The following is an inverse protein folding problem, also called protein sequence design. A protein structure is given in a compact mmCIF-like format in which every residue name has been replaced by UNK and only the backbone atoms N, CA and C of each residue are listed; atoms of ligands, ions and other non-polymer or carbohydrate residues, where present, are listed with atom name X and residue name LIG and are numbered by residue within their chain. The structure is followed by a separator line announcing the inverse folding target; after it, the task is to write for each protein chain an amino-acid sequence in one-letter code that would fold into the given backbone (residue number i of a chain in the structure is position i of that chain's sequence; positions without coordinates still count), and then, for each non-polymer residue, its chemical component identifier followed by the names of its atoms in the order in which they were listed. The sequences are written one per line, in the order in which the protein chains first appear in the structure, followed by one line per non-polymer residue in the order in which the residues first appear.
data_IF_503929956074
#
_entry.id   IF_503929956074
#
_cell.length_a   1.000
_cell.length_b   1.000
_cell.length_c   1.000
_cell.angle_alpha   90.00
_cell.angle_beta   90.00
_cell.angle_gamma   90.00
#
_symmetry.space_group_name_H-M   'P 1'
#
loop_
_entity.id
_entity.type
_entity.pdbx_description
1 polymer ?
#
# COMPACT_ATOMS: atom_id res chain seq x y z
N UNK A 1 6.55 -35.59 -3.18
CA UNK A 1 7.04 -34.52 -3.07
C UNK A 1 7.29 -33.49 -4.47
N UNK A 2 6.95 -32.72 -4.11
CA UNK A 2 7.44 -31.22 -5.54
C UNK A 2 8.29 -30.63 -5.15
N UNK A 3 9.50 -30.26 -6.29
CA UNK A 3 10.85 -29.68 -6.10
C UNK A 3 10.42 -28.33 -5.54
N UNK A 4 11.01 -27.64 -4.37
CA UNK A 4 10.99 -26.62 -3.80
C UNK A 4 11.79 -25.75 -5.07
N UNK A 5 11.21 -25.28 -5.77
CA UNK A 5 11.73 -24.12 -6.95
C UNK A 5 12.51 -23.01 -5.85
N UNK A 6 13.61 -22.95 -5.83
CA UNK A 6 14.69 -21.58 -5.02
C UNK A 6 14.26 -20.53 -6.02
N UNK A 7 13.67 -19.55 -5.42
CA UNK A 7 13.31 -18.11 -6.38
C UNK A 7 14.68 -17.33 -6.13
N UNK A 8 15.43 -17.58 -7.38
CA UNK A 8 16.94 -16.69 -7.58
C UNK A 8 16.51 -15.47 -6.41
N UNK A 9 17.69 -14.81 -5.66
CA UNK A 9 17.59 -13.75 -5.22
C UNK A 9 18.44 -12.83 -6.30
N UNK A 10 17.69 -11.41 -6.20
CA UNK A 10 18.39 -10.70 -7.15
C UNK A 10 19.74 -11.18 -7.47
N UNK A 11 19.97 -10.78 -8.76
CA UNK A 11 21.72 -11.35 -9.11
C UNK A 11 22.23 -10.17 -9.24
N UNK A 12 22.49 -9.36 -8.80
CA UNK A 12 22.75 -8.01 -8.59
C UNK A 12 23.56 -7.77 -7.21
N UNK A 13 24.53 -7.29 -6.56
CA UNK A 13 24.93 -6.62 -5.44
C UNK A 13 24.44 -4.74 -5.37
N UNK A 14 23.62 -4.61 -6.48
CA UNK A 14 23.06 -3.20 -5.94
C UNK A 14 21.36 -3.50 -5.45
N UNK A 15 21.11 -2.21 -4.21
CA UNK A 15 20.26 -1.72 -3.51
C UNK A 15 19.13 -1.40 -4.45
N UNK A 16 17.84 -1.99 -4.16
CA UNK A 16 16.98 -1.40 -4.86
C UNK A 16 16.42 -0.21 -4.31
N UNK A 17 16.31 1.11 -5.21
CA UNK A 17 15.64 2.57 -5.07
C UNK A 17 13.99 2.12 -4.28
N UNK A 18 13.88 2.55 -2.78
CA UNK A 18 12.55 2.51 -2.28
C UNK A 18 12.31 4.21 -2.19
N UNK A 19 10.75 4.29 -2.19
CA UNK A 19 10.37 5.40 -1.82
C UNK A 19 9.05 4.68 -0.89
N UNK A 20 8.58 5.37 0.14
CA UNK A 20 7.59 5.25 0.87
C UNK A 20 6.22 6.01 1.07
N UNK A 21 4.75 5.62 0.46
CA UNK A 21 3.94 7.00 1.00
C UNK A 21 3.36 6.41 1.77
N UNK A 22 2.92 6.70 3.03
CA UNK A 22 2.02 6.76 4.04
C UNK A 22 0.82 6.78 4.86
N UNK A 23 -0.21 6.19 5.40
CA UNK A 23 -0.86 7.32 6.08
C UNK A 23 -0.87 6.86 7.10
N UNK A 24 0.34 6.81 8.00
CA UNK A 24 0.91 6.24 9.31
C UNK A 24 0.57 7.79 10.33
N UNK A 25 -0.11 7.25 11.15
CA UNK A 25 -1.34 8.01 12.48
C UNK A 25 -2.08 8.25 12.21
N UNK A 26 -2.67 7.59 10.69
CA UNK A 26 -4.39 7.81 10.69
C UNK A 26 -4.76 7.02 11.00
N UNK A 27 -6.46 6.43 10.76
CA UNK A 27 -7.36 5.41 11.28
C UNK A 27 -6.39 4.07 11.94
N UNK A 28 -5.77 3.87 11.21
CA UNK A 28 -4.98 2.26 11.49
C UNK A 28 -3.74 2.24 11.67
N UNK A 29 -3.25 2.05 12.91
CA UNK A 29 -1.96 1.97 13.51
C UNK A 29 -0.89 0.82 13.24
N UNK A 30 -1.35 0.11 11.79
CA UNK A 30 -0.34 -1.30 11.30
C UNK A 30 0.66 -0.67 10.37
N UNK A 31 0.89 0.70 10.28
CA UNK A 31 1.27 1.45 9.54
C UNK A 31 3.13 1.71 10.19
N UNK A 32 2.96 1.79 11.05
CA UNK A 32 3.61 1.85 12.47
C UNK A 32 4.47 0.77 12.44
N UNK A 33 3.69 -0.62 12.44
CA UNK A 33 4.50 -1.97 12.73
C UNK A 33 5.32 -2.06 11.33
N UNK A 34 4.67 -2.01 10.09
CA UNK A 34 5.40 -1.89 8.54
C UNK A 34 6.55 -0.73 8.13
N UNK A 35 6.46 0.52 9.10
CA UNK A 35 7.64 1.68 9.27
C UNK A 35 8.77 1.10 10.07
N UNK A 36 8.50 0.15 11.15
CA UNK A 36 9.34 -0.72 11.69
C UNK A 36 9.83 -2.00 11.23
N UNK A 37 9.31 -2.92 10.33
CA UNK A 37 9.67 -3.70 9.67
C UNK A 37 10.88 -2.89 8.23
N UNK A 38 10.34 -1.76 7.83
CA UNK A 38 10.99 -1.09 6.75
C UNK A 38 12.78 -1.23 7.75
N UNK A 39 12.49 -0.35 8.71
CA UNK A 39 13.89 0.16 9.52
C UNK A 39 14.87 -1.10 9.53
N UNK A 40 13.88 -1.88 10.08
CA UNK A 40 15.15 -3.28 10.89
C UNK A 40 15.75 -4.22 9.01
N UNK A 41 15.34 -3.55 8.06
CA UNK A 41 15.58 -3.98 6.39
C UNK A 41 16.16 -3.13 6.06
N UNK A 42 16.45 -1.48 6.27
CA UNK A 42 16.97 -0.80 5.78
C UNK A 42 18.24 -0.73 5.35
N UNK A 43 19.10 -1.47 5.67
CA UNK A 43 20.55 -1.97 5.14
C UNK A 43 20.39 -2.61 3.94
N UNK A 44 19.06 -3.30 3.40
CA UNK A 44 18.79 -4.02 1.78
C UNK A 44 18.58 -2.75 0.87
N UNK A 45 18.15 -1.67 1.12
CA UNK A 45 17.69 -0.71 0.33
C UNK A 45 18.20 0.77 0.08
N UNK A 46 17.84 1.39 -0.68
CA UNK A 46 18.56 2.90 -0.89
C UNK A 46 17.18 3.13 -0.26
N UNK A 47 16.88 3.58 0.48
CA UNK A 47 15.39 4.60 1.04
C UNK A 47 15.89 6.09 0.72
N UNK A 48 14.79 6.14 -0.69
CA UNK A 48 15.04 7.57 -0.95
C UNK A 48 13.76 9.28 -0.44
N UNK A 49 12.51 8.07 -0.23
CA UNK A 49 12.14 8.85 0.29
C UNK A 49 10.86 8.33 1.78
N UNK A 50 10.71 9.03 2.36
CA UNK A 50 9.57 8.84 3.92
C UNK A 50 8.50 9.69 3.83
N UNK A 51 7.22 9.41 2.93
CA UNK A 51 6.32 10.55 2.46
C UNK A 51 5.09 9.83 3.32
N UNK A 52 4.40 11.06 4.11
CA UNK A 52 3.42 10.76 4.82
C UNK A 52 2.11 11.42 4.22
N UNK A 53 0.97 10.43 3.91
CA UNK A 53 -0.29 10.80 3.03
C UNK A 53 -0.92 10.62 3.44
N UNK A 54 -1.69 11.11 4.70
CA UNK A 54 -2.63 11.07 5.53
C UNK A 54 -4.19 10.95 5.00
N UNK A 55 -4.94 9.56 5.72
CA UNK A 55 -6.41 10.23 6.25
C UNK A 55 -6.26 10.45 7.35
N UNK A 56 -7.19 11.40 7.53
CA UNK A 56 -7.18 12.24 8.99
C UNK A 56 -6.07 13.15 10.04
N UNK A 57 -5.68 12.33 10.64
CA UNK A 57 -4.45 13.21 11.44
C UNK A 57 -3.13 12.52 11.46
N UNK A 58 -2.88 11.90 10.99
CA UNK A 58 -1.48 11.23 10.67
C UNK A 58 -0.82 12.41 10.32
N UNK A 59 0.51 12.55 10.43
CA UNK A 59 1.49 13.81 9.85
C UNK A 59 2.76 12.74 9.56
N UNK A 60 3.65 13.82 9.01
CA UNK A 60 5.02 13.17 9.12
C UNK A 60 5.69 12.83 10.43
N UNK A 61 5.21 13.61 11.56
CA UNK A 61 5.91 13.56 12.69
C UNK A 61 5.75 12.01 13.34
N UNK A 62 4.82 10.90 12.70
CA UNK A 62 4.55 9.44 12.67
C UNK A 62 5.50 8.95 12.70
N UNK A 63 5.90 9.75 11.12
CA UNK A 63 6.91 8.54 10.47
C UNK A 63 8.67 9.29 11.68
N UNK A 64 8.73 10.62 11.77
CA UNK A 64 9.70 11.00 12.99
C UNK A 64 9.62 9.85 14.01
N UNK A 65 8.76 9.91 14.59
CA UNK A 65 8.58 8.61 15.84
C UNK A 65 8.85 7.83 15.85
N UNK A 66 8.86 6.80 14.48
CA UNK A 66 9.36 5.77 14.26
C UNK A 66 11.28 5.69 14.42
N UNK A 67 11.26 6.98 13.79
CA UNK A 67 12.98 7.40 13.26
C UNK A 67 13.55 7.36 14.44
N UNK A 68 12.82 7.80 15.77
CA UNK A 68 13.42 8.62 16.74
C UNK A 68 13.99 6.92 17.63
N UNK A 69 12.79 5.79 17.43
CA UNK A 69 12.96 4.26 17.54
C UNK A 69 14.41 3.86 17.35
N UNK A 70 14.15 4.12 15.57
CA UNK A 70 15.63 3.55 15.13
C UNK A 70 16.67 3.99 15.34
N UNK A 71 16.78 5.05 16.13
CA UNK A 71 18.19 6.02 16.54
C UNK A 71 18.84 5.54 17.78
N UNK A 72 17.95 5.19 18.30
CA UNK A 72 18.10 3.92 19.61
C UNK A 72 19.22 2.89 19.46
N UNK A 73 18.33 2.10 18.62
CA UNK A 73 18.96 1.12 18.06
C UNK A 73 20.04 1.03 16.92
N UNK A 74 20.23 2.35 16.28
CA UNK A 74 21.22 2.16 14.78
C UNK A 74 22.85 1.86 15.67
N UNK A 75 22.72 1.96 17.02
CA UNK A 75 24.34 1.83 17.13
C UNK A 75 24.66 0.08 16.89
N UNK A 76 23.64 -0.64 17.17
CA UNK A 76 23.98 -2.05 16.93
C UNK A 76 23.32 -2.35 15.51
N UNK A 77 22.22 -2.33 15.09
CA UNK A 77 22.11 -2.03 13.73
C UNK A 77 23.03 -2.08 12.35
N UNK A 78 24.20 -1.12 12.62
CA UNK A 78 25.35 -0.88 11.99
C UNK A 78 26.52 -1.74 12.15
N UNK A 79 26.38 -2.42 13.63
CA UNK A 79 27.73 -3.12 13.25
C UNK A 79 26.72 -4.64 12.66
N UNK A 80 26.13 -4.61 12.09
CA UNK A 80 25.95 -6.11 10.77
C UNK A 80 26.23 -5.32 10.10
N UNK A 81 25.86 -4.41 9.21
CA UNK A 81 25.94 -3.45 8.21
C UNK A 81 26.31 -2.15 7.77
N UNK A 82 27.10 -1.83 7.22
CA UNK A 82 27.57 -0.30 7.05
C UNK A 82 26.51 0.58 6.41
N UNK A 83 25.60 -0.24 5.85
CA UNK A 83 24.40 0.40 4.94
C UNK A 83 23.22 0.51 5.34
N UNK A 84 23.25 0.67 6.87
CA UNK A 84 21.96 1.15 7.45
C UNK A 84 22.42 2.59 7.48
N UNK A 85 21.41 3.29 6.82
CA UNK A 85 21.38 4.93 6.86
C UNK A 85 21.13 5.45 8.56
N UNK A 86 21.81 6.65 8.23
CA UNK A 86 21.65 7.27 9.83
C UNK A 86 20.05 7.99 9.91
N UNK A 87 19.85 7.77 11.12
CA UNK A 87 18.54 8.43 11.63
C UNK A 87 18.31 9.87 10.83
N UNK A 88 19.31 10.86 10.65
CA UNK A 88 19.99 12.00 10.53
C UNK A 88 19.21 11.83 8.84
N UNK A 89 19.82 11.31 8.11
CA UNK A 89 19.28 10.91 6.41
C UNK A 89 17.99 10.46 6.27
N UNK A 90 17.09 9.42 7.09
CA UNK A 90 15.88 9.45 6.71
C UNK A 90 14.98 10.54 7.54
N UNK A 91 15.64 11.20 8.07
CA UNK A 91 14.45 12.70 8.66
C UNK A 91 14.62 13.45 7.71
N UNK A 92 15.85 13.93 6.48
CA UNK A 92 16.22 14.51 5.64
C UNK A 92 15.28 14.41 4.70
N UNK A 93 15.37 12.77 4.46
CA UNK A 93 14.29 12.51 3.17
C UNK A 93 12.46 12.10 3.42
N UNK A 94 12.45 12.69 5.24
CA UNK A 94 10.96 12.82 5.32
C UNK A 94 9.76 13.93 4.78
N UNK A 95 9.13 13.77 4.08
CA UNK A 95 8.15 14.57 3.54
C UNK A 95 6.76 14.55 4.01
N UNK A 96 5.78 16.04 4.11
CA UNK A 96 4.81 16.12 4.47
C UNK A 96 3.68 15.89 2.58
N UNK A 97 2.86 14.99 2.44
CA UNK A 97 2.24 14.53 1.65
C UNK A 97 0.75 15.64 1.85
N UNK A 98 0.15 15.30 0.77
CA UNK A 98 -1.35 15.87 0.65
C UNK A 98 -2.03 14.92 2.42
N UNK A 99 -2.80 16.22 2.78
CA UNK A 99 -3.38 16.17 3.97
C UNK A 99 -4.84 16.28 3.13
N UNK A 100 -5.28 16.70 2.35
CA UNK A 100 -6.74 16.72 2.16
C UNK A 100 -6.99 15.77 0.73
N UNK A 101 -8.09 15.84 0.61
CA UNK A 101 -8.34 14.69 -0.61
C UNK A 101 -8.69 15.82 -1.60
N UNK A 102 -7.98 16.08 -2.91
CA UNK A 102 -8.29 16.79 -4.04
C UNK A 102 -9.61 17.21 -4.49
N UNK A 103 -10.41 16.24 -3.95
CA UNK A 103 -11.92 16.33 -5.02
C UNK A 103 -11.90 15.19 -5.86
N UNK A 104 -13.16 16.14 -6.89
CA UNK A 104 -12.83 15.14 -8.11
C UNK A 104 -12.03 14.93 -9.57
N UNK A 105 -11.65 15.90 -9.30
CA UNK A 105 -10.26 16.04 -10.17
C UNK A 105 -9.40 14.87 -10.17
N UNK A 106 -9.11 14.78 -8.87
CA UNK A 106 -8.07 13.44 -8.62
C UNK A 106 -6.87 14.04 -8.38
N UNK A 107 -6.15 15.41 -8.44
CA UNK A 107 -5.69 16.02 -7.92
C UNK A 107 -5.66 17.45 -7.49
N UNK A 108 -4.77 18.43 -7.26
CA UNK A 108 -5.32 19.59 -6.51
C UNK A 108 -3.80 20.28 -6.81
N UNK A 109 -3.14 20.78 -5.79
CA UNK A 109 -1.75 21.82 -5.78
C UNK A 109 -0.15 20.72 -5.28
N UNK A 110 0.47 20.86 -6.03
CA UNK A 110 2.15 20.30 -5.70
C UNK A 110 1.92 20.39 -3.96
N UNK A 111 2.00 18.86 -3.28
CA UNK A 111 2.93 18.96 -1.82
C UNK A 111 4.51 18.59 -1.84
N UNK A 112 4.98 18.93 -0.45
CA UNK A 112 6.13 18.66 -0.23
C UNK A 112 6.50 16.96 -0.49
N UNK A 113 5.83 15.92 -0.68
CA UNK A 113 5.30 15.06 -1.02
C UNK A 113 5.75 14.17 -2.76
N UNK A 114 4.20 14.72 -3.20
CA UNK A 114 4.73 15.07 -4.36
C UNK A 114 5.76 15.73 -5.20
N UNK A 115 5.85 16.38 -4.67
CA UNK A 115 7.36 17.16 -5.84
C UNK A 115 8.57 15.90 -4.73
N UNK A 116 8.79 15.63 -3.66
CA UNK A 116 9.69 14.63 -3.74
C UNK A 116 9.98 13.47 -4.44
N UNK A 117 8.82 13.26 -4.71
CA UNK A 117 8.36 11.61 -5.82
C UNK A 117 9.25 11.74 -6.69
N UNK A 118 8.75 13.17 -7.55
CA UNK A 118 9.37 13.53 -8.85
C UNK A 118 11.17 13.59 -8.74
N UNK A 119 11.25 14.59 -7.50
CA UNK A 119 12.87 14.86 -7.66
C UNK A 119 13.41 12.97 -7.67
N UNK A 120 12.97 12.52 -6.60
CA UNK A 120 13.61 11.02 -6.47
C UNK A 120 13.55 10.26 -7.68
N UNK A 121 12.47 10.45 -8.44
CA UNK A 121 12.10 9.74 -10.03
C UNK A 121 13.76 10.44 -10.98
N UNK A 122 13.46 11.60 -10.73
CA UNK A 122 14.35 12.32 -11.67
C UNK A 122 15.82 11.89 -11.45
N UNK A 123 16.41 11.95 -10.60
CA UNK A 123 17.74 11.39 -10.45
C UNK A 123 18.20 10.75 -11.30
N UNK A 124 19.60 11.23 -11.72
CA UNK A 124 20.51 10.27 -12.97
C UNK A 124 20.81 8.94 -12.26
N UNK A 125 20.14 8.31 -12.16
CA UNK A 125 19.73 6.70 -11.78
C UNK A 125 19.19 5.58 -13.04
N UNK A 126 19.73 4.83 -13.29
CA UNK A 126 19.28 3.97 -14.34
C UNK A 126 18.42 2.62 -13.84
N UNK A 127 18.18 2.83 -12.57
CA UNK A 127 17.19 1.97 -11.46
C UNK A 127 15.95 2.30 -11.49
N UNK A 128 14.78 1.70 -11.25
CA UNK A 128 13.66 2.44 -11.33
C UNK A 128 13.72 2.74 -9.30
N UNK A 129 12.79 3.46 -9.71
CA UNK A 129 12.34 3.75 -8.24
C UNK A 129 11.18 2.88 -7.85
N UNK A 130 10.84 1.95 -6.68
CA UNK A 130 9.85 1.23 -6.18
C UNK A 130 9.08 2.30 -5.17
N UNK A 131 7.93 2.80 -5.85
CA UNK A 131 7.23 3.34 -5.04
C UNK A 131 5.91 2.51 -4.07
N UNK A 132 5.98 2.79 -2.56
CA UNK A 132 5.14 1.91 -1.91
C UNK A 132 4.25 2.49 -1.13
N UNK A 133 3.05 2.26 -2.11
CA UNK A 133 2.09 3.35 -1.40
C UNK A 133 1.20 2.24 -0.35
N UNK A 134 1.60 2.85 1.08
CA UNK A 134 0.77 2.53 2.29
C UNK A 134 -0.51 3.03 2.63
N UNK A 135 -1.31 3.88 1.92
CA UNK A 135 -1.95 4.87 2.25
C UNK A 135 -2.76 5.54 0.94
N UNK A 136 -3.20 6.90 0.79
CA UNK A 136 -3.47 7.65 -0.21
C UNK A 136 -2.70 7.42 -1.12
N UNK A 137 -3.05 7.75 -2.40
CA UNK A 137 -2.29 7.83 -3.75
C UNK A 137 -2.37 9.13 -4.54
N UNK A 138 -3.16 10.30 -3.40
CA UNK A 138 -3.57 11.24 -4.11
C UNK A 138 -1.41 12.29 -4.11
N UNK A 139 -0.53 12.22 -3.50
CA UNK A 139 0.47 12.52 -3.69
C UNK A 139 1.31 11.48 -5.39
N UNK A 140 1.04 10.26 -5.32
CA UNK A 140 1.35 9.78 -6.82
C UNK A 140 0.27 10.51 -7.67
N UNK A 141 -0.77 10.56 -8.10
CA UNK A 141 -1.21 11.65 -8.68
C UNK A 141 -1.02 12.76 -9.23
N UNK A 142 -0.48 13.37 -8.44
CA UNK A 142 -0.52 14.66 -8.18
C UNK A 142 1.43 14.62 -9.04
N UNK A 143 2.02 14.14 -8.74
CA UNK A 143 2.85 13.77 -8.88
C UNK A 143 3.30 13.52 -10.57
N UNK A 144 2.21 12.63 -10.71
CA UNK A 144 2.15 12.36 -12.39
C UNK A 144 1.50 13.64 -13.02
N UNK A 145 1.00 14.31 -12.32
CA UNK A 145 0.29 15.64 -12.92
C UNK A 145 1.16 16.56 -13.59
N UNK A 146 1.68 16.61 -12.57
CA UNK A 146 3.08 18.09 -12.43
C UNK A 146 3.99 17.36 -13.35
N UNK A 147 4.48 15.71 -13.76
CA UNK A 147 5.58 15.37 -14.42
C UNK A 147 5.26 14.00 -14.94
N UNK A 148 4.55 14.06 -16.16
CA UNK A 148 4.13 12.49 -16.82
C UNK A 148 5.31 11.91 -17.25
N UNK A 149 6.63 12.57 -17.18
CA UNK A 149 8.25 12.14 -17.77
C UNK A 149 9.02 11.20 -16.78
N UNK A 150 8.26 10.98 -15.06
CA UNK A 150 8.45 9.67 -14.69
C UNK A 150 7.90 8.96 -14.64
N UNK A 151 6.88 8.62 -15.39
CA UNK A 151 5.93 7.37 -15.39
C UNK A 151 7.08 6.11 -15.34
N UNK A 152 7.87 6.58 -16.76
CA UNK A 152 8.64 5.07 -17.10
C UNK A 152 9.93 4.42 -16.07
N UNK A 153 10.00 5.33 -14.86
CA UNK A 153 11.06 5.05 -13.79
C UNK A 153 10.52 4.64 -12.57
N UNK A 154 9.48 4.84 -12.48
CA UNK A 154 8.34 3.99 -11.34
C UNK A 154 7.29 2.95 -11.39
N UNK A 155 7.62 1.86 -10.81
CA UNK A 155 7.47 0.58 -9.77
C UNK A 155 6.79 0.78 -9.01
N UNK A 156 5.15 0.98 -9.07
CA UNK A 156 4.42 1.88 -7.69
C UNK A 156 3.94 0.18 -7.24
N UNK A 157 3.48 -0.42 -6.20
CA UNK A 157 2.83 -0.95 -4.96
C UNK A 157 2.06 -0.13 -4.48
N UNK A 158 0.87 -0.47 -4.82
CA UNK A 158 -0.55 0.16 -4.10
C UNK A 158 -1.00 -0.96 -2.97
N UNK A 159 -1.47 -0.45 -1.55
CA UNK A 159 -2.01 -1.28 -1.23
C UNK A 159 -3.48 -0.90 -1.07
N UNK A 160 -4.26 -0.84 -2.38
CA UNK A 160 -5.58 -0.42 -2.63
C UNK A 160 -6.40 -1.11 -1.36
N UNK A 161 -7.25 -2.02 -1.12
CA UNK A 161 -8.08 -2.62 -0.48
C UNK A 161 -8.59 -1.43 -0.23
N UNK A 162 -9.12 -1.08 1.56
CA UNK A 162 -9.77 0.00 2.03
C UNK A 162 -9.44 1.25 1.37
N UNK A 163 -7.93 1.07 1.27
CA UNK A 163 -7.88 2.89 0.73
C UNK A 163 -8.51 3.35 -0.15
N UNK A 164 -8.17 2.35 -1.62
CA UNK A 164 -8.43 3.24 -2.61
C UNK A 164 -10.05 3.62 -2.18
N UNK A 165 -11.08 3.61 -1.60
CA UNK A 165 -12.19 4.57 -1.38
C UNK A 165 -12.19 5.53 -0.80
N UNK A 166 -11.14 5.79 -0.26
CA UNK A 166 -10.79 7.35 0.23
C UNK A 166 -9.90 7.90 -1.01
N UNK A 167 -9.12 7.56 -1.69
CA UNK A 167 -8.68 7.76 -3.15
C UNK A 167 -9.41 7.49 -4.21
N UNK A 168 -10.30 7.58 -4.45
CA UNK A 168 -11.00 6.91 -5.52
C UNK A 168 -10.64 8.28 -6.28
N UNK A 169 -10.94 8.97 -6.51
CA UNK A 169 -10.88 9.51 -7.32
C UNK A 169 -9.22 10.79 -7.81
N UNK A 170 -8.20 10.28 -6.90
CA UNK A 170 -7.03 10.32 -7.18
C UNK A 170 -6.49 8.95 -8.35
N UNK A 171 -7.01 7.77 -7.94
CA UNK A 171 -6.73 6.31 -8.69
C UNK A 171 -7.35 6.82 -10.00
N UNK A 172 -8.68 6.97 -10.07
CA UNK A 172 -9.51 7.22 -10.91
C UNK A 172 -8.42 8.44 -12.11
N UNK A 173 -8.02 9.13 -11.50
CA UNK A 173 -7.09 10.28 -12.13
C UNK A 173 -5.58 9.43 -12.77
N UNK A 174 -5.62 8.74 -11.88
CA UNK A 174 -4.04 7.99 -12.52
C UNK A 174 -4.90 6.81 -13.96
N UNK A 175 -6.23 6.02 -13.49
CA UNK A 175 -6.49 4.98 -14.26
C UNK A 175 -6.75 5.56 -15.60
N UNK A 176 -7.52 6.88 -15.55
CA UNK A 176 -7.48 7.36 -16.76
C UNK A 176 -6.68 8.16 -18.15
N UNK A 177 -5.52 8.65 -17.44
CA UNK A 177 -4.37 9.65 -17.56
C UNK A 177 -3.14 8.97 -17.59
N UNK A 178 -2.64 8.01 -16.76
CA UNK A 178 -1.54 7.43 -16.94
C UNK A 178 -1.96 5.78 -16.93
N UNK A 179 -2.60 5.07 -18.07
CA UNK A 179 -2.64 3.50 -17.88
C UNK A 179 -1.38 3.03 -18.29
N UNK A 180 -0.43 3.32 -18.38
CA UNK A 180 0.86 2.88 -19.14
C UNK A 180 1.94 2.38 -17.83
N UNK A 181 1.58 3.26 -16.44
CA UNK A 181 1.34 3.10 -15.04
C UNK A 181 2.16 1.70 -14.72
N UNK A 182 3.63 1.44 -14.14
CA UNK A 182 3.27 0.28 -13.81
C UNK A 182 3.05 -0.26 -12.18
N UNK A 183 1.84 -0.56 -11.81
CA UNK A 183 1.61 -0.88 -10.64
C UNK A 183 0.93 -2.33 -10.39
N UNK A 184 1.44 -2.49 -9.43
CA UNK A 184 0.68 -3.73 -8.24
C UNK A 184 -0.69 -3.10 -7.79
N UNK A 185 -1.60 -3.58 -7.65
CA UNK A 185 -2.25 -3.25 -6.85
C UNK A 185 -3.28 -4.34 -6.09
N UNK A 186 -2.96 -3.91 -4.90
CA UNK A 186 -3.02 -5.10 -3.89
C UNK A 186 -4.33 -4.41 -3.03
N UNK A 187 -5.59 -5.50 -3.08
CA UNK A 187 -6.70 -5.09 -2.49
C UNK A 187 -7.08 -6.04 -1.44
N UNK A 188 -7.07 -7.41 -1.95
CA UNK A 188 -6.89 -8.20 -0.85
C UNK A 188 -5.82 -9.39 -0.05
N UNK A 189 -4.91 -9.51 -1.22
CA UNK A 189 -3.64 -10.39 -1.47
C UNK A 189 -3.05 -9.95 0.09
N UNK A 190 -2.95 -9.02 0.14
CA UNK A 190 -1.84 -8.57 1.48
C UNK A 190 -2.04 -8.72 2.82
N UNK A 191 -3.44 -9.00 3.12
CA UNK A 191 -3.96 -9.84 4.31
C UNK A 191 -3.28 -10.80 4.54
N UNK A 192 -2.90 -12.01 3.48
CA UNK A 192 -2.43 -13.23 3.74
C UNK A 192 -1.13 -12.77 4.98
N UNK A 193 -0.44 -11.65 5.22
CA UNK A 193 0.68 -11.50 5.53
C UNK A 193 0.10 -11.67 7.11
N UNK A 194 -1.23 -11.61 7.53
CA UNK A 194 -1.89 -11.66 9.02
C UNK A 194 -2.84 -12.54 8.93
N UNK A 195 -3.51 -12.88 7.66
CA UNK A 195 -4.78 -13.65 8.06
C UNK A 195 -4.10 -14.94 7.29
N UNK A 196 -4.65 -16.65 7.87
CA UNK A 196 -4.15 -17.79 6.95
C UNK A 196 -2.87 -17.57 7.13
N UNK A 197 -2.04 -19.19 6.20
CA UNK A 197 -1.29 -19.42 6.81
C UNK A 197 -1.00 -20.44 8.66
N UNK A 198 0.16 -20.67 8.95
CA UNK A 198 -0.17 -21.46 10.04
C UNK A 198 0.02 -20.04 11.35
N UNK A 199 -1.02 -20.74 12.10
CA UNK A 199 -1.04 -18.99 13.27
C UNK A 199 -0.93 -19.91 14.53
N UNK A 200 -0.04 -21.46 14.70
CA UNK A 200 -0.56 -21.96 16.08
C UNK A 200 1.00 -21.36 16.64
N UNK A 201 1.17 -21.84 17.87
CA UNK A 201 2.20 -21.88 18.83
C UNK A 201 3.13 -20.22 18.37
N UNK A 202 4.11 -19.84 18.36
CA UNK A 202 5.23 -19.37 18.03
C UNK A 202 4.60 -18.00 16.79
N UNK A 203 3.79 -18.91 15.80
CA UNK A 203 3.80 -18.26 14.23
C UNK A 203 2.30 -17.50 14.90
N UNK A 204 1.55 -17.85 15.82
CA UNK A 204 0.18 -16.61 16.38
C UNK A 204 0.49 -14.95 16.30
N UNK A 205 -0.58 -14.47 15.31
CA UNK A 205 -0.08 -12.68 15.69
C UNK A 205 0.43 -12.31 16.81
N UNK A 206 -0.12 -13.13 17.76
CA UNK A 206 0.27 -12.22 19.18
C UNK A 206 1.37 -12.63 20.12
N UNK A 207 1.68 -14.11 19.91
CA UNK A 207 2.93 -14.97 20.30
C UNK A 207 4.03 -14.35 19.60
N UNK A 208 4.02 -14.26 18.61
CA UNK A 208 5.04 -13.63 17.75
C UNK A 208 5.43 -12.65 17.97
N UNK A 209 4.67 -11.60 18.42
CA UNK A 209 4.87 -10.14 19.29
C UNK A 209 5.51 -11.06 20.34
N UNK A 210 4.80 -11.43 21.21
CA UNK A 210 5.84 -11.81 22.49
C UNK A 210 6.86 -12.22 22.30
N UNK A 211 7.20 -13.17 21.42
CA UNK A 211 8.14 -14.28 21.75
C UNK A 211 9.60 -13.38 21.14
N UNK A 212 8.87 -12.86 20.50
CA UNK A 212 10.09 -12.74 18.82
C UNK A 212 10.51 -10.82 19.15
N UNK A 213 9.44 -10.39 19.28
CA UNK A 213 9.84 -8.78 19.10
C UNK A 213 9.72 -7.87 19.96
N UNK A 214 8.95 -8.20 21.19
CA UNK A 214 9.32 -7.27 22.62
C UNK A 214 10.24 -7.52 22.87
N UNK A 215 10.88 -6.43 23.63
CA UNK A 215 12.40 -6.39 24.53
C UNK A 215 13.20 -6.63 23.17
N UNK A 216 13.61 -6.34 22.31
CA UNK A 216 13.83 -6.67 20.88
C UNK A 216 14.80 -5.15 20.25
N UNK A 217 15.39 -4.39 21.82
CA UNK A 217 15.71 -3.18 21.37
C UNK A 217 14.12 -1.76 21.49
N UNK A 218 14.36 -0.78 20.91
CA UNK A 218 13.75 0.50 21.22
C UNK A 218 12.40 0.06 19.60
N UNK A 219 12.76 -0.02 19.10
CA UNK A 219 11.71 -0.43 17.38
C UNK A 219 10.87 -1.81 18.10
N UNK A 220 11.20 -2.91 18.98
CA UNK A 220 10.72 -3.81 18.96
C UNK A 220 10.13 -3.67 20.61
N UNK A 221 9.98 -2.51 21.22
CA UNK A 221 8.95 -2.24 21.92
C UNK A 221 8.05 -1.57 21.82
N UNK A 222 8.33 -0.37 20.64
CA UNK A 222 7.07 0.69 20.11
C UNK A 222 6.65 -0.25 19.21
N UNK A 223 7.02 -1.27 18.55
CA UNK A 223 6.20 -2.53 17.52
C UNK A 223 4.95 -3.12 18.42
N UNK A 224 5.41 -3.39 19.69
CA UNK A 224 4.32 -4.20 20.42
C UNK A 224 3.90 -3.37 21.36
N UNK A 225 3.65 -2.17 21.41
CA UNK A 225 2.57 -1.06 21.80
C UNK A 225 1.29 -0.74 20.92
N UNK A 226 2.18 -1.09 19.74
CA UNK A 226 0.74 -1.28 18.53
C UNK A 226 -0.38 -2.26 18.34
N UNK A 227 -1.00 -2.01 18.23
CA UNK A 227 -2.20 -3.12 17.77
C UNK A 227 -2.32 -3.89 19.20
N UNK A 228 -2.56 -3.46 20.42
CA UNK A 228 -2.47 -4.29 21.39
C UNK A 228 -1.13 -5.71 21.24
N UNK A 229 -0.31 -5.56 20.49
CA UNK A 229 0.60 -6.80 20.61
C UNK A 229 0.34 -7.57 19.80
N UNK A 230 -0.51 -7.11 18.73
CA UNK A 230 -0.67 -8.43 17.62
C UNK A 230 -0.26 -7.71 16.54
N UNK A 231 0.23 -8.68 15.65
CA UNK A 231 0.62 -8.64 13.83
C UNK A 231 -0.32 -7.90 13.01
N UNK A 232 -0.39 -6.88 12.49
CA UNK A 232 -1.23 -6.73 11.15
C UNK A 232 -0.43 -6.31 9.91
N UNK A 233 0.72 -5.47 9.89
CA UNK A 233 1.54 -5.13 9.22
C UNK A 233 0.99 -5.08 7.74
N UNK A 234 -0.34 -4.04 7.59
CA UNK A 234 -0.91 -4.79 6.30
C UNK A 234 -0.34 -3.80 5.29
N UNK A 235 0.92 -3.23 5.11
CA UNK A 235 1.78 -2.68 4.20
C UNK A 235 2.93 -3.21 3.67
N UNK A 236 3.42 -4.13 4.42
CA UNK A 236 4.35 -4.73 4.89
C UNK A 236 4.64 -6.21 3.28
N UNK A 237 3.71 -5.98 2.91
CA UNK A 237 3.85 -7.15 1.62
C UNK A 237 4.20 -6.31 0.35
N UNK A 238 3.90 -4.85 0.46
CA UNK A 238 4.98 -4.33 -0.74
C UNK A 238 6.61 -4.56 -0.39
N UNK A 239 6.78 -4.17 0.92
CA UNK A 239 7.86 -4.39 0.73
C UNK A 239 8.34 -5.74 1.03
N UNK A 240 8.42 -6.57 1.21
CA UNK A 240 8.48 -8.18 1.51
C UNK A 240 8.67 -8.64 0.19
N UNK A 241 7.81 -8.01 -1.01
CA UNK A 241 8.30 -8.48 -2.18
C UNK A 241 9.47 -8.09 -3.06
N UNK A 242 10.10 -7.18 -2.16
CA UNK A 242 11.55 -6.46 -2.88
C UNK A 242 12.20 -7.34 -1.73
N UNK A 243 11.84 -7.70 -0.52
CA UNK A 243 13.12 -8.84 0.05
C UNK A 243 13.35 -10.36 -0.90
N UNK A 244 11.90 -10.98 -1.07
CA UNK A 244 11.96 -11.85 -1.62
C UNK A 244 10.91 -12.08 -2.56
N UNK A 245 11.40 -12.30 -3.75
CA UNK A 245 10.68 -11.92 -5.29
C UNK A 245 11.62 -11.59 -6.29
N UNK A 246 10.33 -11.84 -7.26
CA UNK A 246 11.27 -10.99 -8.48
C UNK A 246 10.63 -9.53 -8.69
N UNK A 247 11.33 -8.73 -8.58
CA UNK A 247 10.63 -7.37 -8.37
C UNK A 247 10.11 -6.74 -9.57
N UNK A 248 10.40 -7.04 -10.78
CA UNK A 248 9.93 -6.46 -12.21
C UNK A 248 8.83 -7.81 -12.76
N UNK A 249 8.51 -8.89 -12.15
CA UNK A 249 7.97 -9.86 -12.31
C UNK A 249 6.69 -10.10 -11.59
N UNK A 250 5.38 -9.25 -11.13
CA UNK A 250 4.49 -9.39 -10.24
C UNK A 250 3.54 -11.24 -10.33
N UNK A 251 4.18 -11.95 -11.20
CA UNK A 251 3.75 -13.19 -11.35
C UNK A 251 4.35 -14.12 -11.06
N UNK A 252 5.47 -13.82 -10.55
CA UNK A 252 6.24 -14.81 -9.75
C UNK A 252 6.02 -14.82 -8.42
N UNK A 253 6.16 -16.24 -7.29
CA UNK A 253 6.27 -16.04 -6.15
C UNK A 253 6.80 -15.51 -5.14
N UNK A 254 6.21 -14.90 -4.62
CA UNK A 254 6.87 -13.77 -3.05
C UNK A 254 6.23 -13.39 -1.87
N UNK A 255 7.16 -13.07 -0.70
CA UNK A 255 6.35 -12.77 0.68
C UNK A 255 5.94 -11.67 0.34
N UNK A 256 5.70 -11.06 -0.70
CA UNK A 256 4.09 -9.94 -0.71
C UNK A 256 3.51 -10.12 -1.75
N UNK A 257 3.42 -11.64 -2.25
CA UNK A 257 2.25 -12.15 -3.01
C UNK A 257 2.61 -12.61 -4.35
N UNK A 258 1.72 -12.78 -5.30
CA UNK A 258 1.63 -13.13 -6.30
C UNK A 258 0.44 -12.30 -7.42
N UNK A 259 0.34 -11.82 -8.18
CA UNK A 259 -0.52 -11.21 -9.01
C UNK A 259 -1.13 -11.58 -9.95
N UNK A 260 -1.97 -11.45 -10.85
CA UNK A 260 -2.42 -11.29 -12.37
C UNK A 260 -2.55 -9.90 -12.86
N UNK A 261 -2.34 -10.26 -14.17
CA UNK A 261 -2.81 -8.75 -14.96
C UNK A 261 -4.23 -7.99 -14.68
N UNK A 262 -4.17 -7.21 -14.62
CA UNK A 262 -5.82 -6.28 -14.66
C UNK A 262 -6.37 -7.01 -15.89
N UNK A 263 -7.81 -6.76 -15.80
CA UNK A 263 -9.18 -6.52 -16.68
C UNK A 263 -9.60 -5.72 -17.07
N UNK A 264 -10.50 -5.62 -18.44
CA UNK A 264 -10.69 -4.32 -18.51
C UNK A 264 -12.24 -4.92 -18.03
N UNK A 265 -13.57 -3.93 -17.85
CA UNK A 265 -14.93 -3.20 -17.26
C UNK A 265 -14.71 -3.20 -15.46
N UNK A 266 -13.73 -3.23 -15.03
CA UNK A 266 -13.18 -2.67 -13.54
C UNK A 266 -14.43 -1.27 -13.26
N UNK A 267 -14.09 -0.16 -14.20
CA UNK A 267 -14.90 0.90 -13.83
C UNK A 267 -16.25 0.55 -14.35
N UNK A 268 -17.76 1.00 -13.74
CA UNK A 268 -18.98 0.72 -14.13
C UNK A 268 -19.72 2.90 -13.57
N UNK A 269 -20.54 3.09 -14.71
CA UNK A 269 -20.82 4.45 -14.47
C UNK A 269 -22.99 4.31 -15.28
N UNK A 270 -23.17 4.93 -13.35
CA UNK A 270 -24.48 4.72 -13.90
C UNK A 270 -25.29 6.05 -13.93
N UNK A 271 -26.07 6.41 -15.39
CA UNK A 271 -26.48 7.82 -15.29
C UNK A 271 -28.23 7.78 -14.73
N UNK A 272 -28.48 6.88 -13.84
CA UNK A 272 -29.34 6.72 -13.33
C UNK A 272 -29.49 6.86 -11.39
N UNK A 273 -30.42 6.80 -10.57
CA UNK A 273 -30.35 6.01 -9.11
C UNK A 273 -30.88 4.46 -9.53
N UNK A 274 -29.88 3.89 -9.07
CA UNK A 274 -29.60 2.61 -8.95
C UNK A 274 -30.75 1.87 -8.56
N UNK A 275 -30.61 0.36 -8.66
CA UNK A 275 -31.60 -0.45 -8.35
C UNK A 275 -30.75 -1.34 -7.62
N UNK A 276 -31.35 -2.51 -6.93
CA UNK A 276 -30.52 -3.80 -6.67
C UNK A 276 -29.89 -4.75 -7.86
N UNK A 277 -30.37 -4.29 -9.14
CA UNK A 277 -30.16 -5.13 -10.02
C UNK A 277 -28.80 -4.41 -10.77
N UNK A 278 -28.84 -3.38 -10.72
CA UNK A 278 -27.57 -2.55 -11.37
C UNK A 278 -26.26 -3.27 -10.64
N UNK A 279 -25.11 -3.69 -11.47
CA UNK A 279 -24.03 -4.37 -10.75
C UNK A 279 -22.71 -3.70 -11.08
N UNK A 280 -21.56 -3.57 -10.03
CA UNK A 280 -20.84 -3.49 -10.13
C UNK A 280 -19.55 -4.23 -9.72
N UNK A 281 -18.33 -4.39 -9.76
CA UNK A 281 -17.43 -5.33 -9.42
C UNK A 281 -16.68 -4.55 -8.29
N UNK A 282 -15.99 -5.18 -7.21
CA UNK A 282 -15.60 -5.07 -6.19
C UNK A 282 -14.64 -4.47 -6.01
N UNK A 283 -13.64 -3.08 -5.52
CA UNK A 283 -12.65 -3.08 -5.51
C UNK A 283 -12.77 -1.74 -6.59
N UNK A 284 -13.25 -1.82 -7.69
CA UNK A 284 -13.85 -1.39 -9.22
C UNK A 284 -14.00 0.06 -8.79
N UNK A 285 -14.13 1.04 -9.52
CA UNK A 285 -14.93 2.85 -9.50
C UNK A 285 -15.98 2.55 -9.89
N UNK A 286 -17.12 2.40 -8.92
CA UNK A 286 -18.42 2.88 -9.28
C UNK A 286 -18.69 4.53 -9.49
N UNK A 287 -19.14 5.19 -10.66
CA UNK A 287 -19.53 6.29 -10.61
C UNK A 287 -20.89 6.56 -11.07
N UNK A 288 -21.27 7.55 -10.48
CA UNK A 288 -23.34 8.28 -11.10
C UNK A 288 -22.89 9.19 -11.33
N UNK A 289 -23.17 9.19 -12.68
CA UNK A 289 -23.54 10.71 -13.89
C UNK A 289 -24.82 10.83 -13.35
N UNK A 290 -25.71 11.50 -12.81
CA UNK A 290 -26.84 11.52 -12.47
C UNK A 290 -26.61 12.77 -13.19
N UNK A 291 -28.15 13.32 -14.44
CA UNK A 291 -28.37 14.50 -14.65
C UNK A 291 -28.81 15.33 -13.72
N UNK A 292 -28.09 16.43 -14.15
CA UNK A 292 -28.27 17.47 -13.58
C UNK A 292 -30.06 18.43 -13.12
N UNK A 293 -30.32 18.07 -12.22
CA UNK A 293 -31.61 18.66 -11.81
C UNK A 293 -31.82 20.06 -12.75
N UNK A 294 -33.14 20.34 -12.88
CA UNK A 294 -33.36 21.55 -13.53
C UNK A 294 -33.37 22.81 -12.34
N UNK A 295 -32.96 23.68 -12.51
CA UNK A 295 -32.37 24.68 -11.07
C UNK A 295 -31.30 24.64 -10.38
N UNK A 296 -30.74 23.48 -10.39
CA UNK A 296 -29.34 22.96 -9.20
C UNK A 296 -28.46 23.91 -10.05
N UNK A 297 -27.71 24.54 -9.34
CA UNK A 297 -26.55 25.60 -9.36
C UNK A 297 -25.36 25.46 -8.86
N UNK A 298 -24.03 26.40 -9.07
CA UNK A 298 -23.05 26.25 -8.43
C UNK A 298 -23.23 26.80 -6.42
N UNK A 299 -24.41 27.26 -6.18
CA UNK A 299 -25.05 27.17 -5.30
C UNK A 299 -25.46 26.70 -4.30
N UNK A 300 -25.53 25.06 -4.99
CA UNK A 300 -26.05 23.87 -4.35
C UNK A 300 -25.03 22.91 -4.28
N UNK A 301 -24.93 22.22 -3.16
CA UNK A 301 -24.39 20.99 -2.65
C UNK A 301 -25.07 20.20 -2.47
N UNK A 302 -24.57 18.91 -2.76
CA UNK A 302 -24.97 17.44 -2.89
C UNK A 302 -23.98 15.99 -2.26
N UNK A 303 -24.08 15.66 -1.14
CA UNK A 303 -23.19 14.32 -1.01
C UNK A 303 -24.16 13.23 -1.02
N UNK A 304 -23.52 11.86 -1.35
CA UNK A 304 -23.86 10.77 -1.67
C UNK A 304 -23.21 10.08 -0.32
N UNK A 305 -23.74 9.60 0.38
CA UNK A 305 -23.55 9.09 1.83
C UNK A 305 -23.63 7.56 1.24
N UNK A 306 -22.79 6.18 1.33
CA UNK A 306 -23.37 4.76 1.51
C UNK A 306 -22.92 4.07 2.87
N UNK A 307 -23.54 2.66 2.54
CA UNK A 307 -23.45 2.09 3.88
C UNK A 307 -22.44 2.73 4.36
N UNK A 308 -22.87 2.07 5.75
CA UNK A 308 -21.27 2.58 6.46
C UNK A 308 -20.91 4.27 6.95
N UNK A 309 -21.47 5.62 6.62
CA UNK A 309 -21.42 6.53 6.33
C UNK A 309 -19.99 7.16 5.84
N UNK A 310 -19.31 6.14 5.55
CA UNK A 310 -17.77 6.96 5.34
C UNK A 310 -16.60 6.16 4.72
N UNK A 311 -15.89 6.57 3.63
CA UNK A 311 -16.15 7.77 2.77
C UNK A 311 -17.44 8.14 2.20
N UNK A 312 -17.65 9.60 2.24
CA UNK A 312 -18.96 9.80 1.36
C UNK A 312 -18.27 10.38 0.40
N UNK A 313 -18.90 10.86 -1.05
CA UNK A 313 -18.73 11.10 -1.98
C UNK A 313 -19.48 12.62 -2.16
N UNK A 314 -18.58 13.70 -2.52
CA UNK A 314 -19.20 15.24 -2.78
C UNK A 314 -19.59 15.48 -4.45
N UNK A 315 -20.94 15.65 -4.55
CA UNK A 315 -21.24 15.77 -5.96
C UNK A 315 -20.81 17.33 -6.92
N UNK A 316 -20.36 16.34 -7.65
CA UNK A 316 -19.56 17.44 -8.90
C UNK A 316 -20.45 17.98 -9.98
N UNK A 317 -20.51 19.10 -10.42
CA UNK A 317 -21.98 19.63 -11.27
C UNK A 317 -20.90 20.20 -12.57
N UNK A 318 -20.41 19.20 -13.25
CA UNK A 318 -20.25 19.27 -14.61
C UNK A 318 -20.88 19.93 -16.04
N UNK A 319 -22.00 20.96 -15.62
CA UNK A 319 -22.75 20.80 -16.33
C UNK A 319 -24.18 20.35 -16.52
N UNK A 320 -24.19 19.20 -17.30
CA UNK A 320 -24.94 18.16 -17.69
C UNK A 320 -25.42 16.94 -16.19
N UNK A 321 -23.92 16.76 -15.56
CA UNK A 321 -24.12 15.58 -15.10
C UNK A 321 -23.63 15.98 -13.65
N UNK A 322 -24.36 15.36 -12.70
CA UNK A 322 -23.68 15.76 -11.39
C UNK A 322 -22.74 14.11 -10.84
N UNK A 323 -21.79 14.13 -10.50
CA UNK A 323 -20.75 13.27 -10.24
C UNK A 323 -20.57 12.65 -9.48
N UNK A 324 -20.66 11.78 -9.03
CA UNK A 324 -20.29 11.02 -7.47
C UNK A 324 -19.37 9.43 -8.05
N UNK A 325 -18.68 9.30 -7.37
CA UNK A 325 -17.52 8.19 -7.21
C UNK A 325 -17.09 7.48 -5.74
N UNK A 326 -17.91 6.45 -5.87
CA UNK A 326 -17.65 5.41 -4.91
C UNK A 326 -16.95 3.91 -5.17
N UNK A 327 -15.47 3.00 -4.82
CA UNK A 327 -15.27 2.35 -4.61
C UNK A 327 -15.83 1.21 -3.62
N UNK A 328 -16.42 -0.01 -4.10
CA UNK A 328 -16.86 -1.12 -2.90
C UNK A 328 -15.80 -1.85 -2.51
N UNK A 329 -16.06 -2.34 -1.43
CA UNK A 329 -14.34 -3.11 -1.12
C UNK A 329 -15.56 -4.68 -0.63
N UNK A 330 -16.72 -4.92 -0.18
CA UNK A 330 -17.19 -5.76 0.35
C UNK A 330 -18.35 -6.30 -0.94
N UNK A 331 -18.56 -7.78 -1.17
CA UNK A 331 -19.87 -8.25 -2.20
C UNK A 331 -21.00 -8.42 -1.62
N UNK A 332 -21.80 -7.06 -1.94
CA UNK A 332 -23.14 -7.03 -1.39
C UNK A 332 -23.57 -6.13 -1.80
N UNK A 333 -25.30 -5.72 -1.62
CA UNK A 333 -25.53 -4.97 -1.75
C UNK A 333 -25.76 -3.76 -1.27
N UNK A 334 -25.01 -2.36 -1.58
CA UNK A 334 -24.60 -1.32 -1.01
C UNK A 334 -26.23 -0.10 -1.57
N UNK A 335 -26.25 -0.01 -0.27
CA UNK A 335 -27.53 1.28 -0.52
C UNK A 335 -26.80 2.85 -0.18
N UNK A 336 -27.07 4.30 -0.85
CA UNK A 336 -26.60 4.90 -0.33
C UNK A 336 -28.56 6.06 -0.96
N UNK A 337 -27.76 7.26 0.28
CA UNK A 337 -28.85 8.45 0.07
C UNK A 337 -28.05 9.91 -0.30
N UNK A 338 -28.57 10.74 -1.27
CA UNK A 338 -28.11 11.64 -1.42
C UNK A 338 -28.37 12.94 -0.37
N UNK A 339 -28.22 13.74 0.26
CA UNK A 339 -27.80 14.96 1.05
C UNK A 339 -27.93 15.82 0.32
N UNK A 340 -28.38 17.06 0.52
CA UNK A 340 -28.60 18.18 -0.73
C UNK A 340 -29.28 19.45 0.10
N UNK A 341 -28.58 20.77 -0.24
CA UNK A 341 -29.62 21.93 0.11
C UNK A 341 -30.45 22.60 -1.34
N UNK A 342 -30.64 21.24 -2.08
CA UNK A 342 -31.66 21.31 -3.03
C UNK A 342 -32.83 20.58 -2.74
N UNK A 343 -33.72 20.53 -2.81
CA UNK A 343 -35.24 20.29 -2.02
C UNK A 343 -35.35 18.60 -3.65
N UNK A 344 -35.40 19.24 -4.46
CA UNK A 344 -35.83 17.56 -5.95
C UNK A 344 -34.78 16.71 -6.06
N UNK A 345 -33.46 17.27 -5.20
CA UNK A 345 -32.03 16.14 -5.23
C UNK A 345 -32.41 15.55 -3.72
N UNK A 346 -32.64 16.51 -2.68
CA UNK A 346 -32.35 15.76 -1.03
C UNK A 346 -33.19 14.49 -0.93
N UNK A 347 -32.58 13.87 -0.12
CA UNK A 347 -33.47 12.42 0.09
C UNK A 347 -33.58 11.24 -0.50
N UNK A 348 -33.19 11.62 -1.86
CA UNK A 348 -32.93 10.67 -3.40
C UNK A 348 -31.90 9.42 -2.78
N UNK A 349 -32.48 8.25 -3.06
CA UNK A 349 -31.86 6.91 -2.88
C UNK A 349 -32.05 5.70 -3.79
N UNK A 350 -30.58 5.20 -3.70
CA UNK A 350 -30.44 3.76 -4.38
C UNK A 350 -29.80 2.67 -4.02
N UNK A 351 -29.73 1.92 -4.94
CA UNK A 351 -28.83 0.70 -4.43
C UNK A 351 -28.26 -0.08 -5.51
N UNK A 352 -27.01 -0.56 -5.38
CA UNK A 352 -26.54 -1.62 -6.81
C UNK A 352 -25.90 -2.69 -5.80
N UNK A 353 -25.39 -3.73 -6.64
CA UNK A 353 -24.71 -4.84 -6.15
C UNK A 353 -23.20 -4.70 -6.64
N UNK A 354 -22.52 -4.86 -5.24
CA UNK A 354 -20.93 -5.26 -5.78
C UNK A 354 -20.73 -6.82 -5.55
N UNK A 355 -20.04 -7.43 -6.86
CA UNK A 355 -19.84 -8.93 -7.07
C UNK A 355 -18.44 -8.59 -7.48
N UNK A 356 -17.98 -9.59 -6.57
CA UNK A 356 -16.66 -10.61 -6.69
C UNK A 356 -16.55 -10.46 -8.04
N UNK A 357 -14.81 -10.07 -8.32
CA UNK A 357 -14.17 -10.60 -9.42
C UNK A 357 -13.96 -12.19 -10.32
N UNK A 358 -14.34 -12.34 -11.12
CA UNK A 358 -14.77 -13.12 -11.38
C UNK A 358 -13.24 -14.28 -11.99
N UNK A 359 -12.66 -15.24 -12.10
CA UNK A 359 -11.66 -15.99 -12.75
C UNK A 359 -11.76 -16.28 -14.06
N UNK A 360 -12.44 -16.17 -15.13
CA UNK A 360 -12.82 -16.14 -16.12
C UNK A 360 -12.35 -14.58 -16.70
N UNK A 361 -12.29 -13.56 -15.62
CA UNK A 361 -11.76 -12.22 -16.51
C UNK A 361 -10.41 -12.03 -16.47
N UNK A 362 -9.45 -13.33 -15.90
CA UNK A 362 -8.13 -13.33 -15.94
C UNK A 362 -7.62 -14.18 -17.58
N UNK A 363 -8.55 -14.39 -17.97
CA UNK A 363 -8.45 -14.74 -19.47
C UNK A 363 -8.17 -13.81 -20.75
N UNK A 364 -8.56 -12.51 -20.04
CA UNK A 364 -8.79 -11.47 -20.98
C UNK A 364 -7.87 -10.32 -20.43
N UNK A 365 -6.39 -10.22 -20.00
CA UNK A 365 -5.96 -9.04 -19.91
C UNK A 365 -6.23 -7.99 -20.55
N UNK A 366 -6.38 -6.86 -19.60
CA UNK A 366 -6.54 -5.41 -20.38
C UNK A 366 -5.61 -4.92 -21.27
N UNK A 367 -5.89 -4.62 -22.28
CA UNK A 367 -5.46 -3.99 -23.63
C UNK A 367 -5.20 -2.66 -23.24
N UNK A 368 -5.65 -1.83 -22.59
CA UNK A 368 -5.36 -0.90 -22.10
C UNK A 368 -4.35 -0.21 -21.11
N UNK A 369 -4.18 -1.24 -20.02
CA UNK A 369 -3.63 -1.36 -18.79
C UNK A 369 -2.75 -2.12 -18.89
N UNK A 370 -1.65 -2.44 -19.51
CA UNK A 370 -0.58 -3.39 -20.11
C UNK A 370 0.50 -3.48 -19.00
N UNK A 371 0.57 -2.46 -17.83
CA UNK A 371 1.39 -3.00 -16.89
C UNK A 371 1.02 -2.65 -15.62
N UNK A 372 -0.20 -3.27 -15.30
CA UNK A 372 -1.11 -3.12 -13.66
C UNK A 372 -1.58 -5.10 -13.88
N UNK A 373 -1.08 -4.73 -12.51
CA UNK A 373 -1.67 -6.17 -12.46
C UNK A 373 -2.59 -6.37 -10.83
N UNK A 374 -3.24 -7.16 -10.86
CA UNK A 374 -4.29 -7.18 -9.43
C UNK A 374 -4.35 -8.86 -8.54
N UNK A 375 -4.87 -8.57 -7.73
CA UNK A 375 -4.98 -9.53 -6.43
C UNK A 375 -5.56 -10.72 -7.95
N UNK A 376 -4.64 -12.10 -7.46
CA UNK A 376 -5.66 -13.34 -8.36
C UNK A 376 -6.59 -13.58 -7.57
N UNK A 377 -8.03 -13.63 -8.38
CA UNK A 377 -9.26 -13.77 -8.31
C UNK A 377 -9.55 -15.88 -7.67
N UNK A 378 -8.56 -16.57 -8.43
CA UNK A 378 -8.82 -17.79 -8.37
C UNK A 378 -8.94 -18.09 -6.46
N UNK A 379 -9.93 -18.71 -6.23
CA UNK A 379 -10.73 -19.60 -5.26
C UNK A 379 -9.54 -20.10 -4.43
N UNK A 380 -8.82 -21.36 -5.13
CA UNK A 380 -7.69 -21.48 -4.50
C UNK A 380 -6.37 -20.72 -3.97
N UNK A 381 -6.46 -19.96 -4.43
CA UNK A 381 -5.56 -18.46 -4.22
C UNK A 381 -6.46 -17.43 -2.61
N UNK A 382 -7.17 -17.86 -2.77
CA UNK A 382 -7.84 -17.26 -1.35
C UNK A 382 -7.46 -17.96 0.10
N UNK A 383 -7.69 -17.01 1.08
CA UNK A 383 -7.51 -17.01 2.39
C UNK A 383 -8.75 -16.41 3.28
N UNK A 384 -10.18 -17.39 3.14
CA UNK A 384 -11.10 -17.38 3.41
C UNK A 384 -11.55 -16.82 2.13
N UNK A 385 -12.25 -15.10 2.58
CA UNK A 385 -12.65 -14.22 1.92
C UNK A 385 -12.12 -13.29 0.78
N UNK A 386 -10.51 -13.63 1.31
CA UNK A 386 -9.37 -12.57 1.03
C UNK A 386 -8.98 -13.21 -0.32
N UNK A 387 -9.13 -12.72 -1.81
CA UNK A 387 -8.45 -13.22 -3.44
C UNK A 387 -6.89 -13.30 -3.38
N UNK A 388 -6.51 -14.18 -3.46
CA UNK A 388 -5.00 -13.78 -3.82
C UNK A 388 -3.74 -14.18 -2.02
N UNK A 389 -4.54 -14.09 -1.04
CA UNK A 389 -3.97 -13.92 0.10
C UNK A 389 -3.23 -15.20 0.40
N UNK A 390 -3.53 -16.46 0.46
CA UNK A 390 -2.92 -17.68 -0.04
C UNK A 390 -1.81 -17.43 -0.38
N UNK A 391 -0.97 -16.66 -1.64
CA UNK A 391 0.00 -16.43 -1.83
C UNK A 391 0.98 -15.85 -1.35
N UNK A 392 0.77 -15.12 -0.22
CA UNK A 392 1.31 -14.41 0.84
C UNK A 392 1.35 -15.48 2.23
N UNK A 393 0.46 -16.19 2.75
CA UNK A 393 0.29 -16.36 3.99
C UNK A 393 0.86 -17.93 4.13
N UNK A 394 1.41 -18.42 2.92
CA UNK A 394 2.25 -20.11 2.87
C UNK A 394 3.78 -19.59 3.10
N UNK A 395 3.96 -18.37 2.93
CA UNK A 395 5.48 -18.48 3.21
C UNK A 395 5.42 -17.56 5.05
N UNK A 396 4.57 -17.84 5.37
CA UNK A 396 4.44 -17.53 7.02
C UNK A 396 5.68 -17.41 8.04
N UNK A 397 5.72 -18.81 7.95
CA UNK A 397 7.00 -19.22 8.99
C UNK A 397 8.15 -18.93 8.47
N UNK A 398 8.42 -18.70 7.27
CA UNK A 398 9.89 -18.23 6.84
C UNK A 398 9.99 -16.98 6.81
N UNK A 399 8.71 -16.20 6.20
CA UNK A 399 9.29 -14.67 6.64
C UNK A 399 9.28 -14.30 7.87
N UNK A 400 8.56 -14.44 9.19
CA UNK A 400 8.29 -14.28 10.47
C UNK A 400 9.74 -14.59 11.18
N UNK A 401 10.25 -15.81 11.02
CA UNK A 401 11.33 -16.17 11.41
C UNK A 401 12.46 -15.54 10.83
N UNK A 402 12.33 -15.00 9.51
CA UNK A 402 13.51 -13.57 9.33
C UNK A 402 13.24 -12.39 9.63
N UNK A 403 12.10 -12.52 9.72
CA UNK A 403 11.94 -10.87 10.50
C UNK A 403 12.10 -10.93 12.22
N UNK A 404 11.97 -12.07 12.98
CA UNK A 404 12.82 -12.44 14.36
C UNK A 404 14.03 -11.89 14.14
N UNK A 405 15.00 -12.77 13.44
CA UNK A 405 16.31 -12.73 13.31
C UNK A 405 16.78 -11.16 13.33
N UNK A 406 16.45 -10.13 12.11
CA UNK A 406 16.38 -8.79 11.85
C UNK A 406 15.71 -8.27 13.37
N UNK A 407 14.89 -8.37 13.60
CA UNK A 407 14.54 -7.75 14.81
C UNK A 407 15.85 -7.87 16.14
N UNK A 408 16.21 -9.61 16.41
CA UNK A 408 16.89 -9.15 17.22
C UNK A 408 18.67 -8.44 17.05
N UNK A 409 18.74 -7.83 15.99
CA UNK A 409 20.13 -6.88 15.82
C UNK A 409 20.13 -5.73 16.42
N UNK A 410 18.24 -5.37 17.07
CA UNK A 410 18.20 -4.33 17.81
C UNK A 410 18.68 -4.08 19.38
N UNK A 411 18.60 -5.40 19.39
CA UNK A 411 19.12 -5.88 20.88
C UNK A 411 20.19 -6.07 21.25
N UNK A 412 20.60 -6.61 20.06
CA UNK A 412 22.33 -7.22 20.54
C UNK A 412 22.88 -6.76 19.04
N UNK A 413 24.17 -6.36 19.46
CA UNK A 413 25.76 -6.03 18.17
C UNK A 413 26.02 -7.53 17.51
N UNK A 414 26.44 -7.14 16.55
CA UNK A 414 26.74 -8.16 15.54
C UNK A 414 28.10 -9.45 16.48
N UNK A 415 28.04 -10.50 16.44
CA UNK A 415 28.80 -11.05 17.27
C UNK A 415 30.91 -10.56 16.52
N UNK A 416 31.66 -10.32 17.02
CA UNK A 416 33.08 -10.00 16.85
C UNK A 416 33.13 -10.91 15.61
N UNK A 417 33.84 -10.53 14.49
CA UNK A 417 34.25 -11.58 13.26
C UNK A 417 35.43 -12.37 13.98
N UNK A 418 35.42 -13.50 13.45
CA UNK A 418 36.42 -14.69 13.92
C UNK A 418 37.78 -14.32 13.39
N UNK A 419 38.59 -13.87 14.13
CA UNK A 419 40.37 -13.39 13.59
C UNK A 419 40.99 -13.82 12.25
N UNK A 420 41.05 -12.90 12.07
CA UNK A 420 41.83 -13.19 10.45
C UNK A 420 42.76 -14.05 10.37
N UNK A 421 43.48 -14.99 9.67
CA UNK A 421 44.69 -15.83 9.67
C UNK A 421 45.66 -15.25 10.11
N UNK A 422 45.68 -13.98 9.55
CA UNK A 422 46.78 -13.08 10.75
C UNK A 422 47.33 -12.72 12.39
N UNK A 423 46.26 -12.67 12.67
CA UNK A 423 45.85 -12.55 14.21
C UNK A 423 45.53 -13.94 14.88
N UNK A 424 44.93 -14.91 14.24
CA UNK A 424 45.36 -16.48 14.79
C UNK A 424 46.37 -16.82 14.57
N UNK A 425 47.39 -16.08 14.40
CA UNK A 425 48.99 -16.41 14.06
C UNK A 425 49.75 -15.78 15.05
N UNK A 426 49.18 -14.35 15.60
CA UNK A 426 49.59 -13.53 16.90
C UNK A 426 49.37 -14.43 18.01
N UNK A 427 48.54 -15.28 17.88
CA UNK A 427 47.56 -15.69 19.46
C UNK A 427 48.29 -17.14 19.89
N UNK A 428 48.87 -17.50 19.16
CA UNK A 428 49.68 -18.55 19.13
C UNK A 428 51.44 -18.52 19.32
N UNK A 429 52.17 -17.55 19.29
CA UNK A 429 53.49 -16.96 19.83
C UNK A 429 53.02 -16.40 21.05
#
# INVERSE_FOLDING_TARGET
MPASGNAAAPSTGERLRVLVSSDIGGTDPDDFQSMVHLFVYADLFDIEGLVSSPFGQGRKSDILTVIDRYERDYPKLKTYSTTYPTAAALRGITKQGALDAPGSSGVSQPTEGSSWIIESALRDDPRPLHLLVWGGIEDLAQALHDAPNILPKLRVFFIGGPNKKWSVDAYNYIEQNHPNLWMIESNATYRGWFVGGNQEGEWGNKEFVTQHIAGRGALGDYFATQLKGTIKMGDTPSLARLIHGCPEDPTQPSWGGQYVRVWDGRKTIFDHLTTAADTTEVFGVTEFALPVPPGFSAKHTATMTFDGGVPTSAGVNEGKVLRFRFSPRDAKVWSYVIESNFSPLDGKSGKFNALPPSIHQTSKPSSTHPNWWIDDPDPSAAEGVHPGAKSVSRWREEFLRDFAVRMSRCANPAPPSPPTRNEAAKIRE
#
